data_IF_454648823893
#
_entry.id   IF_454648823893
#
_cell.length_a   1.000
_cell.length_b   1.000
_cell.length_c   1.000
_cell.angle_alpha   90.00
_cell.angle_beta   90.00
_cell.angle_gamma   90.00
#
_symmetry.space_group_name_H-M   'P 1'
#
loop_
_entity.id
_entity.type
_entity.pdbx_description
1 polymer ?
#
# COMPACT_ATOMS: atom_id res chain seq x y z
N UNK A 1 12.76 21.82 -9.08
CA UNK A 1 11.95 20.96 -10.00
C UNK A 1 11.40 19.73 -9.33
N UNK A 2 10.40 19.54 -8.26
CA UNK A 2 10.52 18.18 -7.81
C UNK A 2 10.07 17.18 -8.69
N UNK A 3 10.37 16.55 -9.65
CA UNK A 3 9.22 15.70 -10.23
C UNK A 3 8.64 14.54 -9.56
N UNK A 4 7.22 15.14 -9.56
CA UNK A 4 6.25 14.00 -8.95
C UNK A 4 6.03 12.92 -9.49
N UNK A 5 6.96 11.43 -8.95
CA UNK A 5 6.74 10.72 -9.50
C UNK A 5 5.49 9.99 -9.21
N UNK A 6 4.65 9.98 -10.60
CA UNK A 6 3.24 9.45 -11.12
C UNK A 6 3.09 7.77 -11.03
N UNK A 7 3.45 7.51 -9.72
CA UNK A 7 3.55 5.93 -9.59
C UNK A 7 3.33 5.58 -8.84
N UNK A 8 2.58 4.23 -8.98
CA UNK A 8 1.83 3.61 -7.72
C UNK A 8 2.43 3.10 -6.35
N UNK A 9 2.27 3.74 -5.44
CA UNK A 9 3.08 3.13 -4.18
C UNK A 9 2.85 0.94 -3.67
N UNK A 10 3.85 0.80 -3.39
CA UNK A 10 3.79 -0.49 -3.02
C UNK A 10 3.52 -0.42 -1.48
N UNK A 11 2.89 -0.72 -0.61
CA UNK A 11 2.79 -1.08 1.27
C UNK A 11 2.96 -2.54 1.44
N UNK A 12 4.08 -2.75 2.04
CA UNK A 12 4.29 -4.26 2.75
C UNK A 12 4.12 -3.98 4.30
N UNK A 13 3.18 -4.32 4.72
CA UNK A 13 2.83 -4.54 6.05
C UNK A 13 1.71 -3.60 6.43
N UNK A 14 0.16 -4.54 6.49
CA UNK A 14 -0.64 -3.87 7.29
C UNK A 14 -1.15 -4.01 8.42
N UNK A 15 -0.51 -4.03 9.24
CA UNK A 15 -0.80 -3.91 11.01
C UNK A 15 -1.19 -2.70 11.26
N UNK A 16 -1.32 -2.54 12.65
CA UNK A 16 -1.91 -1.27 13.64
C UNK A 16 -1.32 0.12 12.66
N UNK A 17 -0.29 0.36 12.70
CA UNK A 17 0.83 1.35 12.40
C UNK A 17 0.59 1.63 10.67
N UNK A 18 0.62 -0.12 9.58
CA UNK A 18 1.06 0.10 8.44
C UNK A 18 -0.51 0.32 7.58
N UNK A 19 -1.61 0.03 7.95
CA UNK A 19 -3.23 0.49 7.76
C UNK A 19 -3.39 1.40 8.11
N UNK A 20 -2.70 2.57 9.02
CA UNK A 20 -2.96 4.13 9.29
C UNK A 20 -2.23 4.81 7.75
N UNK A 21 -0.97 4.72 8.16
CA UNK A 21 -0.23 4.90 7.14
C UNK A 21 -0.28 4.72 5.67
N UNK A 22 -1.06 3.76 4.96
CA UNK A 22 -1.41 3.10 4.11
C UNK A 22 -2.80 3.95 3.44
N UNK A 23 -3.89 4.29 4.55
CA UNK A 23 -4.87 4.93 4.74
C UNK A 23 -4.53 6.52 4.09
N UNK A 24 -3.23 6.93 5.16
CA UNK A 24 -3.36 8.29 4.82
C UNK A 24 -3.17 8.81 3.26
N UNK A 25 -1.94 7.51 2.75
CA UNK A 25 -1.50 8.09 1.31
C UNK A 25 -2.42 7.98 0.49
N UNK A 26 -3.64 7.04 0.67
CA UNK A 26 -4.74 7.02 -0.11
C UNK A 26 -5.99 8.63 0.07
N UNK A 27 -6.14 9.09 0.79
CA UNK A 27 -7.22 9.82 1.34
C UNK A 27 -5.97 11.18 0.68
N UNK A 28 -4.95 11.10 0.85
CA UNK A 28 -3.75 11.96 -0.21
C UNK A 28 -4.40 11.72 -1.79
N UNK A 29 -4.97 10.98 -2.13
CA UNK A 29 -4.94 10.51 -3.57
C UNK A 29 -3.78 10.06 -4.30
N UNK A 30 -2.48 9.06 -3.74
CA UNK A 30 -1.54 7.90 -4.14
C UNK A 30 -3.00 6.85 -4.73
N UNK A 31 -2.35 6.46 -5.67
CA UNK A 31 -2.27 4.69 -5.58
C UNK A 31 -1.53 4.19 -4.90
N UNK A 32 -2.39 3.62 -4.15
CA UNK A 32 -1.38 1.96 -3.23
C UNK A 32 -2.06 0.76 -3.29
N UNK A 33 -1.35 0.08 -3.75
CA UNK A 33 -1.57 -1.32 -3.27
C UNK A 33 -0.75 -2.05 -2.31
N UNK A 34 -1.05 -2.55 -1.58
CA UNK A 34 -0.89 -3.10 -0.01
C UNK A 34 -1.01 -5.10 -0.38
N UNK A 35 0.14 -5.16 0.76
CA UNK A 35 -0.06 -6.43 0.93
C UNK A 35 0.27 -7.19 2.39
N UNK A 36 -0.44 -7.85 2.82
CA UNK A 36 -0.26 -8.53 4.02
C UNK A 36 -0.31 -9.88 4.76
N UNK A 37 0.32 -10.65 5.25
CA UNK A 37 -0.42 -12.51 5.26
C UNK A 37 -1.93 -12.17 5.63
N UNK A 38 -2.30 -11.30 6.44
CA UNK A 38 -3.30 -11.41 7.08
C UNK A 38 -4.67 -10.46 6.25
N UNK A 39 -5.38 -11.66 5.77
CA UNK A 39 -6.40 -11.01 4.21
C UNK A 39 -7.65 -9.96 4.86
N UNK A 40 -8.12 -9.51 5.97
CA UNK A 40 -9.10 -9.07 6.75
C UNK A 40 -8.22 -7.52 6.70
N UNK A 41 -6.62 -7.34 6.57
CA UNK A 41 -5.73 -6.24 6.87
C UNK A 41 -5.90 -5.64 4.99
N UNK A 42 -5.67 -6.43 4.39
CA UNK A 42 -5.73 -6.70 2.97
C UNK A 42 -7.24 -5.89 2.50
N UNK A 43 -8.02 -6.29 3.04
CA UNK A 43 -9.32 -6.23 2.66
C UNK A 43 -10.03 -4.50 3.27
N UNK A 44 -9.38 -4.26 4.56
CA UNK A 44 -9.37 -3.26 4.86
C UNK A 44 -8.48 -1.87 4.15
N UNK A 45 -7.91 -2.07 3.68
CA UNK A 45 -7.31 -1.20 2.92
C UNK A 45 -8.22 -1.38 1.37
N UNK A 46 -8.79 -2.02 0.83
CA UNK A 46 -9.54 -1.68 -0.12
C UNK A 46 -10.91 -1.17 0.23
N UNK A 47 -11.24 -1.33 1.01
CA UNK A 47 -12.30 -0.87 1.77
C UNK A 47 -12.05 0.96 2.01
N UNK A 48 -10.68 1.38 2.40
CA UNK A 48 -10.42 2.57 2.35
C UNK A 48 -9.77 3.07 0.74
N UNK A 49 -10.37 2.22 -0.06
CA UNK A 49 -10.04 2.90 -1.88
C UNK A 49 -8.48 2.54 -2.38
N UNK A 50 -7.82 1.69 -1.37
CA UNK A 50 -6.41 1.40 -2.24
C UNK A 50 -6.36 -0.10 -2.80
N UNK A 51 -5.59 -0.57 -3.54
CA UNK A 51 -5.60 -1.81 -3.91
C UNK A 51 -4.98 -2.79 -2.65
N UNK A 52 -5.58 -4.78 -3.51
CA UNK A 52 -4.86 -5.68 -2.77
C UNK A 52 -4.19 -6.55 -3.77
N UNK A 53 -2.95 -6.85 -3.25
CA UNK A 53 -2.41 -7.80 -3.93
C UNK A 53 -2.47 -9.51 -2.74
N UNK A 54 -2.13 -10.26 -4.01
CA UNK A 54 -2.00 -12.00 -2.64
C UNK A 54 -0.96 -12.23 -2.50
N UNK A 55 0.08 -11.53 -3.13
CA UNK A 55 1.56 -11.43 -2.92
C UNK A 55 2.51 -10.49 -2.80
N UNK A 56 3.44 -10.49 -2.28
CA UNK A 56 4.13 -9.45 -1.76
C UNK A 56 4.91 -9.15 -2.77
N UNK A 57 5.25 -10.12 -4.26
CA UNK A 57 5.97 -9.99 -5.40
C UNK A 57 5.17 -8.83 -6.01
N UNK A 58 3.67 -9.45 -6.10
CA UNK A 58 3.04 -8.68 -7.19
C UNK A 58 2.49 -7.30 -6.37
N UNK A 59 2.40 -6.95 -5.05
CA UNK A 59 2.29 -5.74 -4.70
C UNK A 59 3.35 -4.78 -5.29
N UNK A 60 4.71 -5.38 -5.71
CA UNK A 60 5.98 -4.43 -5.39
C UNK A 60 6.29 -4.34 -7.23
N UNK A 61 5.37 -5.27 -7.81
CA UNK A 61 5.79 -5.54 -9.32
C UNK A 61 5.01 -4.50 -10.45
N UNK A 62 6.28 -3.51 -10.26
CA UNK A 62 5.74 -2.10 -11.71
C UNK A 62 5.78 -1.12 -9.92
N UNK A 63 5.80 -1.17 -9.00
CA UNK A 63 5.77 -0.10 -8.10
C UNK A 63 6.70 1.06 -8.15
N UNK A 64 6.37 2.37 -7.95
CA UNK A 64 7.42 3.67 -7.97
C UNK A 64 8.20 3.29 -6.69
N UNK A 65 7.74 2.92 -5.95
CA UNK A 65 7.93 3.39 -4.28
C UNK A 65 7.42 2.10 -3.45
N UNK A 66 8.06 1.38 -2.88
CA UNK A 66 8.09 -0.20 -2.11
C UNK A 66 8.34 0.96 -0.37
N UNK A 67 6.98 0.74 0.26
CA UNK A 67 7.48 1.24 1.78
C UNK A 67 6.87 -0.64 2.59
N UNK A 68 8.01 -0.54 3.16
CA UNK A 68 7.96 -1.71 4.39
C UNK A 68 7.55 -1.20 5.96
N UNK A 69 6.57 -1.67 6.16
CA UNK A 69 6.01 -1.54 7.74
C UNK A 69 5.73 -3.12 8.63
N UNK A 70 6.70 -3.31 8.88
CA UNK A 70 6.97 -5.28 9.54
C UNK A 70 7.05 -4.76 10.86
N UNK A 71 6.90 -6.26 11.63
CA UNK A 71 7.59 -5.59 13.40
C UNK A 71 8.52 -5.21 13.88
#
# INVERSE_FOLDING_TARGET
MNERHAGRVAFLGLGNMGARMARRLVDAGHDVTGFDPVPSARQALVEAGGGAAATAVEAVTGAAVVILMLP
#
